data_IF_590236155343
#
_entry.id   IF_590236155343
#
_cell.length_a   1.000
_cell.length_b   1.000
_cell.length_c   1.000
_cell.angle_alpha   90.00
_cell.angle_beta   90.00
_cell.angle_gamma   90.00
#
_symmetry.space_group_name_H-M   'P 1'
#
loop_
_entity.id
_entity.type
_entity.pdbx_description
1 polymer ?
#
# COMPACT_ATOMS: atom_id res chain seq x y z
N UNK A 1 12.43 21.46 -18.80
CA UNK A 1 12.36 21.03 -16.91
C UNK A 1 10.78 20.13 -16.99
N UNK A 2 11.06 18.96 -17.18
CA UNK A 2 9.71 18.02 -17.24
C UNK A 2 8.95 18.71 -15.59
N UNK A 3 8.17 19.09 -15.81
CA UNK A 3 7.80 18.91 -13.98
C UNK A 3 7.13 17.56 -13.76
N UNK A 4 8.27 17.09 -12.61
CA UNK A 4 7.70 16.13 -12.28
C UNK A 4 5.97 15.84 -11.72
N UNK A 5 5.28 14.82 -12.57
CA UNK A 5 4.14 15.02 -12.10
C UNK A 5 3.32 14.62 -10.81
N UNK A 6 4.02 15.09 -9.46
CA UNK A 6 4.01 15.37 -8.06
C UNK A 6 3.18 16.61 -8.01
N UNK A 7 2.35 16.14 -7.65
CA UNK A 7 1.52 17.75 -7.45
C UNK A 7 1.39 18.65 -6.19
N UNK A 8 2.58 18.28 -5.20
CA UNK A 8 3.14 19.18 -4.39
C UNK A 8 3.79 20.10 -4.58
N UNK A 9 3.31 21.10 -4.00
CA UNK A 9 4.07 22.56 -3.78
C UNK A 9 3.82 23.10 -5.57
N UNK A 10 2.56 23.07 -6.40
CA UNK A 10 2.21 23.80 -7.76
C UNK A 10 0.87 24.44 -7.04
N UNK A 11 0.30 25.00 -7.80
CA UNK A 11 -0.98 25.91 -7.62
C UNK A 11 -2.18 24.40 -7.99
N UNK A 12 -3.15 24.72 -7.38
CA UNK A 12 -4.18 23.31 -7.74
C UNK A 12 -4.81 23.94 -9.30
N UNK A 13 -5.37 22.59 -9.74
CA UNK A 13 -5.70 22.82 -11.36
C UNK A 13 -6.74 22.38 -10.98
N UNK A 14 -7.67 22.52 -12.27
CA UNK A 14 -8.64 21.37 -12.98
C UNK A 14 -8.83 20.53 -12.51
N UNK A 15 -9.55 19.57 -11.74
CA UNK A 15 -9.62 18.08 -11.75
C UNK A 15 -8.14 17.13 -10.73
N UNK A 16 -8.06 18.52 -9.85
CA UNK A 16 -7.26 17.70 -8.95
C UNK A 16 -7.81 17.23 -7.42
N UNK A 17 -7.24 16.50 -7.00
CA UNK A 17 -8.00 15.89 -5.82
C UNK A 17 -7.11 16.99 -4.28
N UNK A 18 -8.24 17.15 -3.36
CA UNK A 18 -7.99 18.21 -2.53
C UNK A 18 -8.43 17.68 -1.11
N UNK A 19 -7.35 17.72 -0.58
CA UNK A 19 -7.71 17.19 1.00
C UNK A 19 -8.09 18.92 1.66
N UNK A 20 -9.08 19.02 2.35
CA UNK A 20 -9.41 19.83 2.83
C UNK A 20 -9.42 19.55 4.47
N UNK A 21 -9.08 20.30 5.19
CA UNK A 21 -9.03 20.55 7.00
C UNK A 21 -9.70 21.34 7.48
N UNK A 22 -10.60 21.40 8.35
CA UNK A 22 -11.47 22.53 8.59
C UNK A 22 -10.72 22.92 10.32
N UNK A 23 -10.96 23.99 10.84
CA UNK A 23 -10.39 24.36 11.93
C UNK A 23 -10.91 23.44 13.13
N UNK A 24 -11.79 22.51 12.91
CA UNK A 24 -12.06 21.37 14.01
C UNK A 24 -11.50 19.97 13.46
N UNK A 25 -10.51 20.01 13.02
CA UNK A 25 -9.64 19.14 12.32
C UNK A 25 -10.25 17.65 11.60
N UNK A 26 -11.75 18.15 10.99
CA UNK A 26 -12.33 17.44 9.96
C UNK A 26 -11.76 17.31 8.77
N UNK A 27 -11.77 16.26 8.01
CA UNK A 27 -11.10 15.99 6.97
C UNK A 27 -12.00 15.43 5.75
N UNK A 28 -11.79 16.31 4.65
CA UNK A 28 -13.04 15.95 3.27
C UNK A 28 -11.51 16.03 2.40
N UNK A 29 -12.17 14.73 1.52
CA UNK A 29 -11.57 14.91 0.14
C UNK A 29 -12.17 15.06 -0.92
N UNK A 30 -12.17 15.75 -1.77
CA UNK A 30 -13.30 16.47 -3.31
C UNK A 30 -11.93 16.62 -4.14
N UNK A 31 -12.88 16.42 -5.51
CA UNK A 31 -12.18 16.95 -6.56
C UNK A 31 -12.45 18.11 -7.13
N UNK A 32 -11.65 18.81 -7.34
CA UNK A 32 -12.16 20.12 -8.14
C UNK A 32 -13.07 20.40 -9.59
N UNK A 33 -13.98 20.41 -9.76
CA UNK A 33 -14.91 20.30 -10.89
C UNK A 33 -15.44 21.86 -11.69
N UNK A 34 -15.27 22.05 -13.04
CA UNK A 34 -16.12 22.98 -13.48
C UNK A 34 -17.26 23.38 -12.64
N UNK A 35 -17.43 24.68 -12.31
CA UNK A 35 -18.47 25.31 -11.37
C UNK A 35 -19.06 23.97 -10.27
N UNK A 36 -18.13 23.38 -9.61
CA UNK A 36 -18.38 22.94 -8.99
C UNK A 36 -18.74 23.46 -7.13
N UNK A 37 -19.04 23.07 -6.19
CA UNK A 37 -19.08 23.62 -5.00
C UNK A 37 -19.21 22.58 -3.78
N UNK A 38 -18.50 23.37 -2.89
CA UNK A 38 -17.96 22.29 -1.74
C UNK A 38 -19.06 23.10 -0.09
N UNK A 39 -19.72 22.42 -0.09
CA UNK A 39 -20.70 22.23 0.85
C UNK A 39 -20.77 22.11 1.95
N UNK A 40 -21.15 23.25 3.45
CA UNK A 40 -20.47 22.61 4.04
C UNK A 40 -21.68 23.20 5.56
N UNK A 41 -21.47 23.33 6.24
CA UNK A 41 -22.56 23.49 7.91
C UNK A 41 -22.51 25.35 7.92
N UNK A 42 -21.03 25.99 7.51
CA UNK A 42 -20.66 27.14 7.76
C UNK A 42 -21.05 28.25 6.76
N UNK A 43 -21.28 27.32 5.47
CA UNK A 43 -21.58 28.05 4.02
C UNK A 43 -20.76 27.12 2.81
N UNK A 44 -20.95 27.80 1.95
CA UNK A 44 -20.29 26.80 0.82
C UNK A 44 -18.77 27.86 0.44
N UNK A 45 -18.43 27.26 -0.74
CA UNK A 45 -17.41 27.75 -1.54
C UNK A 45 -17.22 27.22 -3.02
N UNK A 46 -16.78 27.79 -4.09
CA UNK A 46 -16.64 27.46 -5.08
C UNK A 46 -15.79 26.63 -5.59
N UNK A 47 -15.31 25.76 -5.90
CA UNK A 47 -14.31 25.32 -6.78
C UNK A 47 -13.08 26.22 -7.57
N UNK A 48 -13.93 27.27 -8.45
CA UNK A 48 -13.19 28.12 -8.85
C UNK A 48 -11.98 29.13 -8.00
N UNK A 49 -12.50 29.11 -6.36
CA UNK A 49 -11.94 29.62 -5.74
C UNK A 49 -10.57 28.87 -5.23
N UNK A 50 -10.71 27.86 -5.66
CA UNK A 50 -8.82 27.31 -5.04
C UNK A 50 -8.26 26.85 -6.37
N UNK A 51 -8.94 27.10 -7.27
CA UNK A 51 -8.02 26.91 -9.18
C UNK A 51 -7.29 27.68 -9.01
N UNK A 52 -5.97 27.45 -9.70
CA UNK A 52 -4.73 28.57 -9.70
C UNK A 52 -3.98 29.40 -7.59
N UNK A 53 -4.26 28.72 -6.81
CA UNK A 53 -3.58 28.90 -5.48
C UNK A 53 -3.39 28.15 -5.41
N UNK A 54 -2.02 28.60 -4.43
CA UNK A 54 -1.15 27.70 -3.95
C UNK A 54 -1.32 26.32 -3.21
N UNK A 55 -0.82 25.37 -2.83
CA UNK A 55 -1.15 24.08 -2.05
C UNK A 55 -1.13 25.59 -0.41
N UNK A 56 -1.48 24.91 0.92
CA UNK A 56 -1.57 25.52 2.02
C UNK A 56 -2.82 26.48 2.07
N UNK A 57 -3.34 26.90 0.83
CA UNK A 57 -4.04 28.53 1.28
C UNK A 57 -5.65 28.09 1.91
N UNK A 58 -6.10 28.78 2.47
CA UNK A 58 -7.07 28.93 3.40
C UNK A 58 -8.24 29.84 3.68
N UNK A 59 -9.66 29.21 3.16
CA UNK A 59 -10.66 29.60 2.90
C UNK A 59 -11.26 29.80 4.19
N UNK A 60 -11.70 31.45 4.40
CA UNK A 60 -12.93 31.72 5.71
C UNK A 60 -14.38 31.57 5.38
N UNK A 61 -14.97 30.97 5.90
CA UNK A 61 -16.43 31.11 5.92
C UNK A 61 -16.81 31.67 7.16
N UNK A 62 -18.67 31.83 6.82
CA UNK A 62 -19.23 32.11 8.17
C UNK A 62 -19.00 31.52 9.30
N UNK A 63 -19.05 32.46 10.60
CA UNK A 63 -19.04 31.82 11.82
C UNK A 63 -17.31 31.62 12.10
N UNK A 64 -16.63 32.51 11.07
CA UNK A 64 -15.05 31.92 11.60
C UNK A 64 -14.29 30.59 11.60
N UNK A 65 -15.19 29.75 10.81
CA UNK A 65 -14.72 28.31 10.54
C UNK A 65 -13.73 28.89 8.79
N UNK A 66 -12.31 28.32 9.52
CA UNK A 66 -11.45 28.16 8.31
C UNK A 66 -11.26 26.59 7.46
N UNK A 67 -10.86 26.36 6.40
CA UNK A 67 -10.73 25.30 5.36
C UNK A 67 -9.41 25.86 4.67
N UNK A 68 -8.24 24.68 5.45
CA UNK A 68 -7.29 24.68 4.66
C UNK A 68 -6.90 23.42 3.76
N UNK A 69 -6.51 23.82 2.55
CA UNK A 69 -6.70 23.10 0.86
C UNK A 69 -4.85 22.61 0.95
N UNK A 70 -5.19 21.31 0.74
CA UNK A 70 -3.84 20.42 0.16
C UNK A 70 -3.84 19.55 -0.55
N UNK A 71 -2.58 19.14 -1.19
CA UNK A 71 -2.80 18.18 -1.87
C UNK A 71 -2.72 16.74 -1.28
N UNK A 72 -3.91 15.76 -1.23
CA UNK A 72 -3.54 14.81 -0.23
C UNK A 72 -2.67 13.67 -0.54
N UNK A 73 -1.87 13.42 0.58
CA UNK A 73 -0.66 12.63 0.78
C UNK A 73 -1.40 11.02 0.21
N UNK A 74 -0.60 10.51 -0.20
CA UNK A 74 -0.85 9.08 -0.30
C UNK A 74 -1.62 7.96 0.85
N UNK A 75 -1.30 8.55 2.14
CA UNK A 75 -2.45 8.30 3.10
C UNK A 75 -3.54 8.67 3.17
N UNK A 76 -3.78 10.31 3.04
CA UNK A 76 -5.03 10.99 3.22
C UNK A 76 -5.73 10.44 1.94
N UNK A 77 -5.21 10.24 0.70
CA UNK A 77 -6.28 9.49 -0.09
C UNK A 77 -6.41 7.88 -0.31
N UNK A 78 -5.48 6.69 0.38
CA UNK A 78 -6.53 5.65 0.95
C UNK A 78 -7.36 5.52 1.72
N UNK A 79 -7.37 6.27 2.74
CA UNK A 79 -8.44 6.59 3.72
C UNK A 79 -9.60 7.26 3.49
N UNK A 80 -9.16 8.41 2.03
CA UNK A 80 -10.95 9.04 1.83
C UNK A 80 -11.45 8.35 0.36
N UNK A 81 -10.21 7.50 -0.34
CA UNK A 81 -10.68 7.19 -2.26
C UNK A 81 -11.74 6.34 -1.96
N UNK A 82 -12.67 6.71 -3.29
CA UNK A 82 -13.78 5.79 -3.72
C UNK A 82 -13.52 4.33 -3.33
N UNK A 83 -14.37 3.92 -2.45
CA UNK A 83 -14.33 2.56 -2.62
C UNK A 83 -15.35 1.63 -2.25
N UNK A 84 -15.75 0.31 -2.81
CA UNK A 84 -16.33 -0.84 -2.85
C UNK A 84 -16.08 -1.98 -1.47
N UNK A 85 -14.99 -2.12 -1.07
CA UNK A 85 -14.59 -3.13 -0.32
C UNK A 85 -13.10 -2.85 0.99
N UNK A 86 -13.03 -2.98 1.79
CA UNK A 86 -12.25 -2.99 2.27
C UNK A 86 -10.41 -2.75 1.42
N UNK A 87 -10.06 -1.62 1.89
CA UNK A 87 -8.74 -1.77 1.81
C UNK A 87 -7.38 -2.04 2.81
N UNK A 88 -6.10 -2.23 2.17
CA UNK A 88 -5.28 -2.44 3.21
C UNK A 88 -5.02 -1.02 3.52
N UNK A 89 -4.88 -0.81 5.16
CA UNK A 89 -4.45 0.42 5.64
C UNK A 89 -2.87 0.70 5.59
N UNK A 90 -2.87 2.31 5.84
CA UNK A 90 -1.24 3.04 5.41
C UNK A 90 -0.20 2.19 6.01
N UNK A 91 -0.58 2.06 7.30
CA UNK A 91 -0.13 1.23 8.48
C UNK A 91 0.49 -0.22 7.87
N UNK A 92 0.06 -0.60 6.84
CA UNK A 92 0.66 -2.21 6.67
C UNK A 92 1.45 -1.53 4.94
N UNK A 93 0.59 -0.57 4.07
CA UNK A 93 1.18 -0.36 3.08
C UNK A 93 2.60 -0.07 3.08
N UNK A 94 3.14 0.46 3.94
CA UNK A 94 4.58 1.19 4.35
C UNK A 94 4.98 -0.57 4.33
N UNK A 95 5.05 -1.19 5.58
CA UNK A 95 6.00 -2.73 5.33
C UNK A 95 5.43 -3.61 4.32
N UNK A 96 4.70 -3.57 3.42
CA UNK A 96 4.47 -4.12 2.26
C UNK A 96 5.32 -3.50 1.18
N UNK A 97 5.56 -2.21 1.39
CA UNK A 97 6.60 -1.74 0.04
C UNK A 97 8.07 -2.64 0.20
N UNK A 98 8.16 -2.27 1.84
CA UNK A 98 9.73 -2.42 2.44
C UNK A 98 9.51 -4.43 2.35
N UNK A 99 9.10 -4.91 2.95
CA UNK A 99 9.26 -6.19 2.92
C UNK A 99 9.20 -6.93 1.13
N UNK A 100 8.28 -6.69 0.18
CA UNK A 100 8.58 -7.09 -0.83
C UNK A 100 9.19 -6.27 -1.70
N UNK A 101 10.37 -5.15 -1.30
CA UNK A 101 11.61 -4.82 -1.60
C UNK A 101 10.79 -4.24 -3.09
N UNK A 102 9.88 -3.33 -3.30
CA UNK A 102 9.38 -2.42 -4.58
C UNK A 102 10.07 -1.33 -4.65
N UNK A 103 10.49 -1.25 -6.13
CA UNK A 103 11.61 -0.63 -6.67
C UNK A 103 11.29 -0.47 -8.20
N UNK A 104 11.74 1.29 -8.17
CA UNK A 104 11.88 1.95 -10.05
C UNK A 104 11.87 0.89 -10.49
N UNK A 105 10.96 0.65 -11.53
CA UNK A 105 11.22 -0.84 -12.70
C UNK A 105 10.98 -2.00 -12.38
N UNK A 106 10.58 -2.73 -11.25
CA UNK A 106 10.21 -3.80 -10.96
C UNK A 106 8.56 -4.38 -11.06
N UNK A 107 8.44 -5.36 -11.65
CA UNK A 107 7.47 -6.28 -12.13
C UNK A 107 6.98 -7.12 -11.61
N UNK A 108 5.53 -6.23 -11.10
CA UNK A 108 4.89 -6.75 -10.28
C UNK A 108 3.53 -7.76 -10.38
N UNK A 109 3.49 -8.75 -10.38
CA UNK A 109 2.16 -9.55 -10.21
C UNK A 109 1.49 -9.04 -8.77
N UNK A 110 0.04 -8.11 -8.93
CA UNK A 110 -0.77 -7.59 -7.97
C UNK A 110 -1.73 -8.98 -8.45
N UNK A 111 -2.35 -9.43 -6.99
CA UNK A 111 -4.09 -9.87 -6.96
C UNK A 111 -4.89 -9.81 -6.18
N UNK A 112 -5.99 -9.28 -6.58
CA UNK A 112 -6.92 -8.83 -5.35
C UNK A 112 -6.37 -7.48 -5.47
N UNK A 113 -6.71 -6.41 -6.47
CA UNK A 113 -6.56 -5.20 -7.22
C UNK A 113 -7.24 -4.54 -6.14
N UNK A 114 -8.76 -5.22 -6.23
CA UNK A 114 -9.52 -4.25 -5.63
C UNK A 114 -9.85 -2.39 -5.50
N UNK A 115 -10.07 -1.65 -4.89
CA UNK A 115 -10.01 -0.22 -5.05
C UNK A 115 -8.33 0.37 -5.59
N UNK A 116 -7.65 -0.13 -5.94
CA UNK A 116 -6.06 0.20 -6.19
C UNK A 116 -5.42 0.52 -5.30
N UNK A 117 -5.34 1.38 -3.96
CA UNK A 117 -5.05 1.55 -2.78
C UNK A 117 -3.36 0.98 -2.74
N UNK A 118 -3.11 -0.42 -3.14
CA UNK A 118 -1.75 -1.09 -3.10
C UNK A 118 -1.06 -0.69 -4.22
N UNK A 119 -1.79 -0.75 -4.99
CA UNK A 119 -1.48 -0.39 -6.81
C UNK A 119 -0.65 1.16 -6.79
N UNK A 120 -1.46 2.00 -5.96
CA UNK A 120 -1.01 3.19 -6.35
C UNK A 120 0.13 2.75 -5.20
N UNK A 121 0.43 3.17 -4.01
CA UNK A 121 1.67 3.22 -3.50
C UNK A 121 2.92 2.34 -4.05
N UNK A 122 2.74 1.07 -4.80
CA UNK A 122 3.80 0.06 -5.79
C UNK A 122 3.79 1.36 -6.77
N UNK A 123 3.10 1.72 -7.71
CA UNK A 123 3.01 2.47 -8.92
C UNK A 123 3.81 3.85 -8.29
N UNK A 124 3.47 4.59 -7.38
CA UNK A 124 4.57 5.46 -7.06
C UNK A 124 5.37 4.93 -6.58
N UNK A 125 5.89 4.32 -6.12
CA UNK A 125 7.26 3.73 -6.37
C UNK A 125 8.27 3.23 -7.40
N UNK A 126 7.47 3.27 -8.30
CA UNK A 126 8.03 3.10 -9.28
C UNK A 126 7.90 1.58 -10.31
N UNK A 127 7.05 1.04 -9.44
CA UNK A 127 6.66 -0.23 -10.39
C UNK A 127 6.31 -0.10 -11.64
N UNK A 128 6.25 -1.72 -12.38
CA UNK A 128 5.48 -2.08 -13.45
C UNK A 128 4.24 -3.09 -12.59
N UNK A 129 3.31 -2.99 -12.74
CA UNK A 129 1.98 -3.68 -12.42
C UNK A 129 1.61 -4.14 -13.35
N UNK A 130 0.98 -5.83 -13.23
CA UNK A 130 -0.01 -6.76 -13.60
C UNK A 130 -0.79 -6.81 -12.71
N UNK A 131 -2.22 -6.13 -12.60
CA UNK A 131 -2.94 -6.80 -11.70
C UNK A 131 -4.01 -7.35 -12.10
N UNK A 132 -4.21 -8.69 -11.18
CA UNK A 132 -5.50 -10.08 -11.69
C UNK A 132 -6.64 -9.39 -10.70
N UNK A 133 -7.70 -9.26 -11.44
CA UNK A 133 -9.15 -8.28 -10.54
C UNK A 133 -10.28 -9.43 -11.43
N UNK A 134 -11.30 -10.06 -10.47
CA UNK A 134 -12.57 -10.91 -10.94
C UNK A 134 -13.96 -9.47 -11.48
N UNK A 135 -13.28 -8.58 -10.84
CA UNK A 135 -14.76 -7.55 -10.68
C UNK A 135 -14.13 -6.86 -11.84
N UNK A 136 -14.98 -6.19 -12.24
CA UNK A 136 -15.19 -5.53 -14.10
C UNK A 136 -14.89 -4.04 -13.17
N UNK A 137 -15.91 -3.41 -11.93
CA UNK A 137 -16.41 -2.61 -11.34
C UNK A 137 -15.29 -2.09 -10.41
N UNK A 138 -14.43 -3.35 -10.17
CA UNK A 138 -12.96 -2.89 -9.04
C UNK A 138 -12.05 -2.31 -9.97
N UNK A 139 -11.57 -3.29 -10.81
CA UNK A 139 -10.63 -2.77 -11.66
C UNK A 139 -10.75 -1.17 -12.87
N UNK A 140 -12.09 -1.03 -12.95
CA UNK A 140 -12.25 0.42 -13.61
C UNK A 140 -12.38 1.78 -12.58
N UNK A 141 -12.65 0.87 -11.22
CA UNK A 141 -12.60 1.92 -10.18
C UNK A 141 -11.17 2.11 -9.54
N UNK A 142 -10.07 0.65 -9.65
CA UNK A 142 -8.68 1.04 -9.68
C UNK A 142 -7.90 1.97 -10.21
N UNK A 143 -8.46 1.67 -11.73
CA UNK A 143 -7.69 2.35 -12.92
C UNK A 143 -8.32 4.07 -12.80
N UNK A 144 -9.62 4.29 -12.42
CA UNK A 144 -9.60 5.74 -11.86
C UNK A 144 -9.36 6.43 -10.86
N UNK A 145 -9.27 5.54 -9.42
CA UNK A 145 -8.00 5.99 -8.70
C UNK A 145 -7.22 6.28 -8.81
N UNK A 146 -6.01 5.46 -9.44
CA UNK A 146 -4.37 5.49 -9.47
C UNK A 146 -4.42 6.51 -10.39
N UNK A 147 -5.11 6.86 -11.72
CA UNK A 147 -5.01 7.65 -12.43
C UNK A 147 -5.59 9.59 -11.82
N UNK A 148 -6.33 9.29 -10.91
CA UNK A 148 -6.96 10.25 -10.08
C UNK A 148 -5.87 11.14 -8.78
N UNK A 149 -4.64 10.11 -8.63
CA UNK A 149 -4.15 10.45 -7.66
C UNK A 149 -2.30 10.60 -7.96
N UNK A 150 -2.21 10.06 -9.78
CA UNK A 150 -0.73 10.16 -9.94
C UNK A 150 -0.83 10.12 -11.43
N UNK A 151 -2.16 10.77 -11.83
CA UNK A 151 -1.68 11.66 -12.91
C UNK A 151 -2.03 10.47 -14.43
N UNK A 152 -2.24 10.52 -15.51
CA UNK A 152 -2.85 9.41 -16.78
C UNK A 152 -1.10 8.70 -16.76
N UNK A 153 -0.11 9.07 -17.00
CA UNK A 153 0.97 8.95 -17.61
C UNK A 153 1.16 7.47 -17.09
N UNK A 154 1.10 7.55 -15.62
CA UNK A 154 1.11 6.20 -14.80
C UNK A 154 0.44 4.93 -15.58
N UNK A 155 -0.53 5.36 -15.80
CA UNK A 155 -1.35 3.96 -16.52
C UNK A 155 -0.85 3.09 -17.49
N UNK A 156 0.95 3.61 -18.22
CA UNK A 156 1.40 2.79 -19.10
C UNK A 156 2.12 1.91 -18.28
N UNK A 157 2.05 1.98 -17.40
CA UNK A 157 2.70 0.90 -16.13
C UNK A 157 1.74 0.15 -14.85
N UNK A 158 0.39 0.44 -15.63
CA UNK A 158 -0.58 -0.30 -14.69
C UNK A 158 -1.08 -0.91 -15.41
N UNK A 159 -1.24 -2.34 -16.13
CA UNK A 159 -2.27 -3.09 -16.88
C UNK A 159 -3.34 -3.89 -15.85
N UNK A 160 -4.47 -3.79 -15.95
CA UNK A 160 -5.46 -4.52 -14.75
C UNK A 160 -5.79 -5.41 -15.88
N UNK A 161 -6.14 -6.48 -15.63
CA UNK A 161 -6.55 -7.95 -16.53
C UNK A 161 -7.94 -8.32 -15.58
N UNK A 162 -8.57 -8.71 -16.21
CA UNK A 162 -10.34 -9.55 -15.41
C UNK A 162 -9.60 -10.80 -15.41
N UNK A 163 -9.56 -11.25 -14.52
CA UNK A 163 -9.14 -12.59 -14.35
C UNK A 163 -8.98 -13.31 -13.15
N UNK A 164 -8.73 -14.48 -13.15
CA UNK A 164 -8.81 -15.83 -11.79
C UNK A 164 -7.19 -16.10 -11.58
N UNK A 165 -6.66 -15.13 -10.62
CA UNK A 165 -5.45 -15.89 -10.30
C UNK A 165 -5.31 -17.59 -9.55
N UNK A 166 -6.35 -17.66 -9.26
CA UNK A 166 -6.41 -18.98 -8.88
C UNK A 166 -6.14 -20.42 -10.31
N UNK A 167 -6.69 -19.87 -11.13
CA UNK A 167 -6.61 -20.64 -12.48
C UNK A 167 -5.58 -20.21 -13.08
N UNK A 168 -4.36 -19.98 -12.66
CA UNK A 168 -2.77 -19.54 -12.76
C UNK A 168 -2.67 -18.30 -13.05
N UNK A 169 -1.47 -17.88 -13.66
CA UNK A 169 -0.55 -16.60 -13.62
C UNK A 169 0.15 -16.75 -15.22
N UNK A 170 -0.06 -16.06 -16.46
CA UNK A 170 0.61 -16.15 -17.26
C UNK A 170 2.24 -15.15 -17.20
N UNK A 171 2.18 -15.00 -16.45
CA UNK A 171 3.30 -13.70 -16.51
C UNK A 171 4.59 -14.60 -16.12
N UNK A 172 5.84 -14.22 -16.84
CA UNK A 172 6.99 -15.52 -16.44
C UNK A 172 7.75 -14.12 -16.11
N UNK A 173 9.29 -14.50 -15.09
CA UNK A 173 10.12 -14.40 -14.52
C UNK A 173 9.77 -12.25 -13.83
N UNK A 174 8.78 -12.20 -13.35
CA UNK A 174 8.15 -11.69 -12.27
C UNK A 174 8.94 -11.29 -11.09
N UNK A 175 9.51 -10.06 -10.49
CA UNK A 175 10.21 -9.40 -9.47
C UNK A 175 9.34 -10.46 -8.47
N UNK A 176 8.33 -9.74 -8.09
CA UNK A 176 7.45 -9.88 -7.09
C UNK A 176 5.98 -10.10 -7.45
N UNK A 177 4.93 -11.02 -6.37
CA UNK A 177 3.66 -11.64 -6.44
C UNK A 177 2.95 -10.65 -5.23
N UNK A 178 1.77 -9.95 -5.15
CA UNK A 178 1.45 -9.28 -3.97
C UNK A 178 0.14 -9.91 -3.93
N UNK A 179 -0.53 -10.55 -2.77
CA UNK A 179 -1.95 -10.70 -3.09
C UNK A 179 -2.48 -10.55 -1.88
N UNK A 180 -3.58 -10.02 -2.37
CA UNK A 180 -4.53 -9.31 -0.79
C UNK A 180 -5.90 -9.97 -1.42
N UNK A 181 -5.64 -12.03 -0.96
CA UNK A 181 -6.62 -12.97 -1.69
C UNK A 181 -7.17 -13.45 -0.49
N UNK A 182 -8.88 -14.01 -0.73
CA UNK A 182 -9.24 -14.84 1.01
C UNK A 182 -8.36 -16.03 0.85
N UNK A 183 -7.94 -16.70 -0.06
CA UNK A 183 -7.49 -18.04 -0.16
C UNK A 183 -6.05 -18.19 -0.74
N UNK A 184 -4.77 -16.84 -0.88
CA UNK A 184 -4.01 -16.76 -1.05
C UNK A 184 -2.92 -18.46 -1.29
N UNK A 185 -2.99 -18.91 0.02
CA UNK A 185 -1.94 -20.51 -0.60
C UNK A 185 -2.69 -20.87 -1.93
N UNK A 186 -3.78 -21.18 -2.55
CA UNK A 186 -3.95 -21.41 -3.75
C UNK A 186 -3.33 -21.38 -5.07
N UNK A 187 -2.61 -19.93 -4.72
CA UNK A 187 -1.66 -18.91 -5.27
C UNK A 187 -0.18 -19.20 -5.37
N UNK A 188 0.36 -20.07 -4.43
CA UNK A 188 1.50 -19.95 -4.35
C UNK A 188 2.39 -21.03 -5.35
N UNK A 189 1.95 -22.31 -5.81
CA UNK A 189 2.25 -22.97 -6.71
C UNK A 189 2.29 -22.12 -8.08
N UNK A 190 1.51 -21.64 -8.59
CA UNK A 190 1.65 -20.45 -9.83
C UNK A 190 2.43 -19.33 -9.79
N UNK A 191 2.77 -18.86 -8.11
CA UNK A 191 3.70 -17.70 -7.97
C UNK A 191 4.98 -18.74 -8.49
N UNK A 192 5.32 -19.89 -8.07
CA UNK A 192 6.86 -20.55 -8.54
C UNK A 192 6.70 -20.17 -9.94
N UNK A 193 6.52 -20.64 -10.57
CA UNK A 193 6.18 -20.60 -11.97
C UNK A 193 6.21 -19.04 -12.64
N UNK A 194 6.15 -18.17 -12.25
CA UNK A 194 6.18 -17.02 -12.56
C UNK A 194 7.06 -16.20 -11.36
N UNK A 195 7.60 -16.54 -11.09
CA UNK A 195 8.57 -15.90 -10.50
C UNK A 195 10.12 -16.15 -10.72
N UNK A 196 10.67 -15.23 -10.90
CA UNK A 196 12.32 -15.36 -11.11
C UNK A 196 12.86 -16.27 -9.70
N UNK A 197 13.77 -16.68 -9.88
CA UNK A 197 14.93 -17.48 -8.75
C UNK A 197 15.23 -16.11 -8.11
N UNK A 198 15.24 -15.43 -7.00
CA UNK A 198 15.21 -14.29 -5.89
C UNK A 198 13.93 -13.72 -5.61
N UNK A 199 13.05 -14.20 -6.45
CA UNK A 199 11.37 -13.21 -6.55
C UNK A 199 11.01 -13.05 -5.04
N UNK A 200 10.06 -12.88 -4.82
CA UNK A 200 9.61 -12.52 -3.81
C UNK A 200 7.68 -12.57 -3.71
N UNK A 201 7.29 -13.55 -2.62
CA UNK A 201 5.59 -13.84 -2.56
C UNK A 201 5.52 -12.86 -1.45
N UNK A 202 4.63 -12.00 -1.21
CA UNK A 202 3.90 -12.08 -0.43
C UNK A 202 2.51 -11.72 -0.22
N UNK A 203 1.70 -12.45 0.66
CA UNK A 203 0.43 -12.29 0.81
C UNK A 203 -0.46 -11.39 2.13
N UNK A 204 -1.14 -10.65 1.85
CA UNK A 204 -1.55 -10.13 2.82
C UNK A 204 -3.44 -10.76 3.71
N UNK A 205 -3.69 -11.30 4.92
CA UNK A 205 -4.24 -12.51 5.47
C UNK A 205 -5.22 -11.62 6.50
N UNK A 206 -6.33 -11.34 6.40
CA UNK A 206 -7.03 -11.14 8.03
C UNK A 206 -6.93 -11.96 8.52
N UNK A 207 -6.31 -13.26 8.60
CA UNK A 207 -6.42 -14.00 10.00
C UNK A 207 -5.05 -15.05 9.69
N UNK A 208 -4.87 -15.40 11.13
CA UNK A 208 -3.61 -15.88 11.75
C UNK A 208 -3.51 -17.29 10.99
N UNK A 209 -4.68 -18.25 10.59
CA UNK A 209 -5.18 -19.18 10.51
C UNK A 209 -4.78 -19.30 8.63
N UNK A 210 -5.06 -18.23 8.38
CA UNK A 210 -4.80 -17.78 6.52
C UNK A 210 -3.29 -17.92 6.04
N UNK A 211 -2.72 -17.20 6.99
CA UNK A 211 -1.11 -16.99 6.73
C UNK A 211 -0.72 -18.48 7.61
N UNK A 212 -1.25 -19.01 8.66
CA UNK A 212 -0.74 -20.57 8.23
C UNK A 212 -0.11 -21.29 7.12
N UNK A 213 -1.56 -21.33 6.88
CA UNK A 213 -1.97 -22.03 5.58
C UNK A 213 -1.15 -21.44 4.31
N UNK A 214 -0.82 -20.27 4.07
CA UNK A 214 0.41 -19.60 3.07
C UNK A 214 1.19 -20.14 3.25
N UNK A 215 1.84 -20.48 4.79
CA UNK A 215 3.58 -20.89 5.22
C UNK A 215 3.37 -22.18 4.68
N UNK A 216 2.69 -23.04 5.24
CA UNK A 216 2.39 -24.23 4.90
C UNK A 216 2.31 -24.19 3.13
N UNK A 217 1.79 -23.95 2.56
CA UNK A 217 1.78 -23.92 0.81
C UNK A 217 2.92 -23.61 0.32
N UNK A 218 4.28 -22.81 1.23
CA UNK A 218 5.44 -22.26 0.89
C UNK A 218 6.47 -23.12 1.38
N UNK A 219 5.73 -24.49 2.08
CA UNK A 219 6.81 -25.52 2.81
C UNK A 219 7.44 -26.26 1.22
N UNK A 220 8.77 -26.64 1.60
CA UNK A 220 9.15 -27.20 0.23
C UNK A 220 10.60 -26.64 0.20
N UNK A 221 11.98 -27.23 -0.85
CA UNK A 221 13.09 -26.62 -0.83
C UNK A 221 12.75 -25.57 -1.90
N UNK A 222 12.29 -24.57 -2.25
CA UNK A 222 12.30 -23.64 -2.96
C UNK A 222 11.75 -22.43 -2.49
N UNK A 223 11.64 -22.23 -1.33
CA UNK A 223 10.61 -21.09 -0.55
C UNK A 223 11.91 -20.88 0.63
N UNK A 224 12.54 -19.58 0.39
CA UNK A 224 13.29 -19.51 1.64
C UNK A 224 12.83 -18.20 2.34
N UNK A 225 13.69 -17.97 3.48
CA UNK A 225 13.41 -15.94 4.72
C UNK A 225 11.67 -15.93 4.41
N UNK A 226 11.23 -16.98 4.69
CA UNK A 226 9.82 -17.05 4.88
C UNK A 226 9.46 -16.41 6.62
N UNK A 227 8.86 -15.32 6.47
CA UNK A 227 8.76 -14.62 7.73
C UNK A 227 7.14 -14.54 7.73
N UNK A 228 6.37 -14.10 8.30
CA UNK A 228 5.10 -14.09 8.98
C UNK A 228 4.87 -12.38 10.08
N UNK A 229 4.20 -12.06 9.98
CA UNK A 229 4.49 -10.50 11.00
C UNK A 229 2.81 -9.69 10.92
N UNK A 230 2.63 -9.18 12.14
CA UNK A 230 1.51 -8.32 12.06
C UNK A 230 1.89 -6.62 12.17
N UNK A 231 2.05 -5.90 11.99
CA UNK A 231 2.24 -4.63 12.07
C UNK A 231 0.99 -3.75 12.63
N UNK A 232 1.24 -3.19 14.26
CA UNK A 232 0.74 -2.69 15.16
C UNK A 232 1.55 -0.66 15.00
N UNK A 233 0.46 -0.46 15.02
CA UNK A 233 0.36 1.41 15.02
C UNK A 233 -0.33 2.14 15.98
N UNK A 234 0.78 2.34 17.05
CA UNK A 234 0.62 4.03 18.23
C UNK A 234 0.47 4.91 17.99
N UNK A 235 -0.35 5.78 17.58
CA UNK A 235 -0.61 7.15 18.12
C UNK A 235 -0.50 7.51 19.09
N UNK A 236 0.09 8.97 19.56
CA UNK A 236 0.19 9.82 20.94
C UNK A 236 -0.33 11.16 20.66
N UNK A 237 -1.24 11.19 21.56
CA UNK A 237 -2.07 12.71 21.56
C UNK A 237 -1.09 13.69 22.50
N UNK A 238 -0.59 15.00 21.67
CA UNK A 238 0.31 15.69 22.47
C UNK A 238 -0.54 17.41 22.44
N UNK A 239 -0.79 17.51 23.80
CA UNK A 239 -1.41 19.41 23.42
C UNK A 239 -0.86 19.43 25.06
N UNK A 240 -0.05 20.74 25.07
CA UNK A 240 0.46 21.44 26.08
C UNK A 240 1.21 20.27 27.18
N UNK A 241 1.02 20.06 28.14
CA UNK A 241 1.07 19.25 29.22
C UNK A 241 0.58 17.97 28.90
N UNK A 242 -0.23 17.96 28.27
CA UNK A 242 -1.37 16.65 28.12
C UNK A 242 -0.64 15.35 26.87
N UNK A 243 0.36 14.65 27.60
CA UNK A 243 0.94 13.61 26.96
C UNK A 243 0.29 11.93 27.00
N UNK A 244 0.16 11.73 26.06
CA UNK A 244 -0.44 9.97 26.10
C UNK A 244 -0.94 9.40 25.02
N UNK A 245 -0.70 8.21 25.30
CA UNK A 245 -1.41 7.79 23.59
C UNK A 245 -2.60 7.30 23.54
N UNK A 246 -3.10 7.30 21.99
CA UNK A 246 -4.22 7.92 21.96
C UNK A 246 -5.21 6.98 22.35
N UNK A 247 -6.71 7.13 22.85
CA UNK A 247 -7.68 6.51 22.95
C UNK A 247 -8.19 5.40 22.01
N UNK A 248 -7.72 5.79 21.01
CA UNK A 248 -8.10 4.34 19.56
C UNK A 248 -6.90 4.02 19.00
N UNK A 249 -6.91 2.82 18.82
CA UNK A 249 -5.78 2.43 18.00
C UNK A 249 -6.08 1.59 16.99
N UNK A 250 -5.83 1.27 15.89
CA UNK A 250 -6.31 0.18 14.69
C UNK A 250 -5.36 -0.68 15.03
N UNK A 251 -5.30 -1.66 15.90
CA UNK A 251 -4.49 -2.34 16.13
C UNK A 251 -4.36 -3.75 14.96
N UNK A 252 -5.38 -4.63 14.96
CA UNK A 252 -5.57 -5.97 13.85
C UNK A 252 -6.15 -5.25 12.72
N UNK A 253 -5.35 -5.43 11.38
CA UNK A 253 -5.76 -5.16 10.18
C UNK A 253 -5.65 -6.75 9.20
N UNK A 254 -4.40 -7.27 9.42
CA UNK A 254 -3.72 -8.25 8.47
C UNK A 254 -2.53 -8.61 9.04
N UNK A 255 -1.90 -10.17 8.25
CA UNK A 255 -0.89 -10.60 8.67
C UNK A 255 0.13 -10.36 7.15
N UNK A 256 1.20 -10.22 7.93
CA UNK A 256 2.00 -9.91 6.16
C UNK A 256 2.71 -11.77 6.23
N UNK A 257 2.84 -12.41 5.41
CA UNK A 257 3.44 -13.06 5.05
C UNK A 257 4.24 -13.29 3.67
N UNK A 258 5.44 -13.60 3.89
CA UNK A 258 6.60 -12.96 2.74
C UNK A 258 7.23 -14.46 2.75
N UNK A 259 7.44 -14.43 1.21
CA UNK A 259 8.85 -15.92 1.15
C UNK A 259 9.27 -15.08 -0.36
N UNK A 260 10.90 -15.71 -0.10
CA UNK A 260 11.62 -15.76 -1.42
C UNK A 260 11.87 -16.86 -2.57
N UNK A 261 11.61 -17.06 -3.41
CA UNK A 261 11.49 -18.34 -4.36
C UNK A 261 12.79 -18.50 -4.67
N UNK A 262 13.67 -19.54 -4.93
CA UNK A 262 14.86 -19.72 -5.51
C UNK A 262 14.88 -20.87 -6.42
N UNK A 263 14.24 -21.66 -6.60
CA UNK A 263 13.41 -22.49 -7.91
C UNK A 263 13.12 -23.77 -7.08
N UNK A 264 13.21 -24.78 -7.15
CA UNK A 264 12.79 -26.36 -6.98
C UNK A 264 14.28 -26.86 -6.64
N UNK A 265 14.35 -27.60 -6.04
CA UNK A 265 15.78 -28.49 -5.90
C UNK A 265 17.21 -27.67 -5.57
N UNK A 266 16.49 -26.05 -5.34
CA UNK A 266 17.95 -25.55 -5.16
C UNK A 266 18.52 -25.58 -3.78
N UNK A 267 18.25 -26.22 -2.96
CA UNK A 267 18.43 -26.49 -1.26
C UNK A 267 18.69 -27.53 -1.16
N UNK A 268 19.63 -28.41 -0.85
CA UNK A 268 20.20 -28.61 -0.49
C UNK A 268 20.37 -28.79 1.42
N UNK A 269 19.20 -28.59 2.37
CA UNK A 269 19.29 -28.41 3.32
C UNK A 269 18.44 -29.47 4.25
N UNK A 270 19.33 -30.36 5.05
CA UNK A 270 19.32 -31.28 5.31
C UNK A 270 18.65 -30.99 6.87
N UNK A 271 17.66 -31.93 7.91
CA UNK A 271 16.56 -31.78 8.73
C UNK A 271 16.81 -31.15 9.68
N UNK A 272 18.43 -31.80 9.96
CA UNK A 272 19.52 -31.46 10.71
C UNK A 272 19.71 -29.66 10.96
N UNK A 273 19.83 -29.39 9.63
CA UNK A 273 20.12 -28.03 9.32
C UNK A 273 18.98 -26.91 9.77
N UNK A 274 17.87 -27.40 9.42
CA UNK A 274 16.58 -26.89 10.00
C UNK A 274 15.78 -26.49 11.70
N UNK A 275 16.59 -27.33 12.05
CA UNK A 275 16.92 -27.37 13.84
C UNK A 275 17.70 -26.30 14.34
N UNK A 276 18.97 -26.49 13.46
CA UNK A 276 20.17 -25.53 14.23
C UNK A 276 19.18 -23.64 14.20
N UNK A 277 18.90 -23.46 12.30
CA UNK A 277 18.12 -22.55 12.33
C UNK A 277 16.99 -21.90 13.32
N UNK A 278 16.10 -22.98 13.82
CA UNK A 278 14.93 -22.56 14.61
C UNK A 278 16.03 -22.18 15.99
N UNK A 279 17.13 -22.90 16.82
CA UNK A 279 17.25 -22.99 17.62
C UNK A 279 18.42 -21.59 17.93
N UNK A 280 19.02 -20.91 16.77
CA UNK A 280 19.71 -19.82 16.43
C UNK A 280 19.05 -18.89 16.43
N UNK A 281 17.63 -18.83 16.54
CA UNK A 281 16.35 -17.50 16.46
C UNK A 281 16.06 -17.17 18.11
N UNK A 282 16.41 -18.40 19.01
CA UNK A 282 16.06 -17.85 20.46
C UNK A 282 17.69 -17.63 21.03
N UNK A 283 18.15 -17.70 20.25
CA UNK A 283 19.50 -16.59 21.20
C UNK A 283 19.20 -15.49 20.99
N UNK A 284 19.26 -14.85 22.34
CA UNK A 284 19.25 -13.22 22.64
C UNK A 284 20.46 -12.48 21.97
N UNK A 285 20.09 -11.60 20.84
CA UNK A 285 21.12 -10.44 20.28
C UNK A 285 22.12 -10.04 21.35
N UNK A 286 22.99 -10.75 21.49
CA UNK A 286 23.94 -9.88 22.48
C UNK A 286 24.91 -9.24 21.59
N UNK A 287 24.35 -7.63 22.52
CA UNK A 287 25.09 -6.59 21.45
C UNK A 287 26.15 -6.77 22.72
N UNK A 288 27.04 -7.07 22.14
CA UNK A 288 28.73 -7.32 21.86
C UNK A 288 30.11 -6.66 21.05
N UNK A 289 29.72 -5.65 20.21
CA UNK A 289 30.90 -4.70 19.40
C UNK A 289 31.20 -3.86 20.45
N UNK A 290 32.40 -4.14 20.64
CA UNK A 290 33.36 -3.04 21.30
C UNK A 290 33.48 -1.77 20.84
N UNK A 291 33.31 -0.63 21.29
CA UNK A 291 33.64 0.61 20.83
C UNK A 291 35.21 0.69 20.70
N UNK A 292 35.79 1.10 19.72
CA UNK A 292 36.84 1.34 19.15
C UNK A 292 36.90 3.08 19.46
N UNK A 293 37.60 3.23 20.78
CA UNK A 293 37.77 4.47 21.07
C UNK A 293 39.13 5.19 20.31
N UNK A 294 39.06 5.96 19.46
CA UNK A 294 40.00 6.59 18.83
C UNK A 294 39.85 8.35 19.21
#
# INVERSE_FOLDING_TARGET
MTENGHPHGRPFKLGDRVHIVDSRDRHYLITLQNNGEFHTHAGLFAHADLIGKPEGTTLALARGMTYTCLHPTLEDFVLKMPRGAQVIYPKDIGPILILADIFPGCRVLESGVGSGALSSAMLRMGAHITGYELREDFANRARTNVESLLGADVLSRYDVQLRDCYEGIDERNVDRVVLDLPEPWHVVPHAETALHPGGILLAYTPSITQATQVRHAMEGDGWILQRTMEVLNRGWYIEGMAVRPDHRMVAHTGFLTTGRWIGEGSRAVTPAQRERVVDSRDEPILDDEPVLEA
#
